data_IF_035934137641
#
_entry.id   IF_035934137641
#
_cell.length_a   1.000
_cell.length_b   1.000
_cell.length_c   1.000
_cell.angle_alpha   90.00
_cell.angle_beta   90.00
_cell.angle_gamma   90.00
#
_symmetry.space_group_name_H-M   'P 1'
#
loop_
_entity.id
_entity.type
_entity.pdbx_description
1 polymer ?
#
# COMPACT_ATOMS: atom_id res chain seq x y z
N UNK A 1 9.18 -21.77 -52.33
CA UNK A 1 9.47 -21.82 -51.19
C UNK A 1 9.28 -20.53 -50.26
N UNK A 2 7.54 -20.98 -49.49
CA UNK A 2 6.90 -20.12 -49.23
C UNK A 2 6.92 -20.34 -47.82
N UNK A 3 7.40 -18.76 -47.73
CA UNK A 3 7.32 -18.16 -46.09
C UNK A 3 6.12 -18.25 -45.57
N UNK A 4 6.13 -18.72 -44.35
CA UNK A 4 4.76 -18.24 -43.68
C UNK A 4 4.33 -16.74 -42.60
N UNK A 5 3.59 -15.94 -43.32
CA UNK A 5 3.17 -14.64 -42.87
C UNK A 5 2.74 -14.85 -41.51
N UNK A 6 3.42 -14.38 -40.19
CA UNK A 6 3.20 -14.41 -38.66
C UNK A 6 2.14 -12.95 -38.39
N UNK A 7 1.15 -13.25 -38.59
CA UNK A 7 0.25 -12.33 -38.40
C UNK A 7 -0.25 -11.95 -36.79
N UNK A 8 0.77 -11.30 -36.21
CA UNK A 8 0.57 -10.67 -34.29
C UNK A 8 0.11 -9.51 -34.74
N UNK A 9 -1.33 -9.03 -34.31
CA UNK A 9 -2.12 -8.19 -33.31
C UNK A 9 -3.62 -8.64 -33.32
N UNK A 10 -4.10 -9.63 -32.83
CA UNK A 10 -5.39 -9.41 -32.25
C UNK A 10 -5.50 -8.31 -31.29
N UNK A 11 -6.36 -7.50 -31.63
CA UNK A 11 -6.85 -6.09 -30.65
C UNK A 11 -7.09 -6.39 -29.27
N UNK A 12 -6.74 -5.86 -28.51
CA UNK A 12 -6.39 -6.20 -26.79
C UNK A 12 -8.58 -6.03 -26.51
N UNK A 13 -9.36 -6.63 -26.07
CA UNK A 13 -10.84 -6.89 -26.24
C UNK A 13 -11.50 -5.46 -25.24
N UNK A 14 -12.10 -4.62 -25.82
CA UNK A 14 -12.11 -3.48 -25.01
C UNK A 14 -12.88 -3.97 -23.39
N UNK A 15 -12.26 -3.10 -22.63
CA UNK A 15 -12.32 -3.32 -20.98
C UNK A 15 -13.97 -2.86 -21.07
N UNK A 16 -14.16 -4.20 -20.35
CA UNK A 16 -16.21 -4.57 -19.86
C UNK A 16 -16.52 -3.07 -18.95
N UNK A 17 -17.59 -2.75 -19.51
CA UNK A 17 -18.36 -1.36 -18.39
C UNK A 17 -18.94 -1.52 -17.41
N UNK A 18 -18.49 -2.68 -16.92
CA UNK A 18 -19.02 -2.80 -15.66
C UNK A 18 -18.18 -2.63 -14.51
N UNK A 19 -18.75 -1.65 -13.28
CA UNK A 19 -18.04 -1.11 -12.14
C UNK A 19 -17.66 -1.52 -11.57
N UNK A 20 -17.12 -2.80 -11.22
CA UNK A 20 -16.52 -3.70 -10.31
C UNK A 20 -14.90 -3.66 -10.14
N UNK A 21 -14.39 -3.48 -8.95
CA UNK A 21 -12.95 -3.69 -8.95
C UNK A 21 -12.74 -5.23 -8.24
N UNK A 22 -11.79 -6.15 -8.83
CA UNK A 22 -10.97 -7.02 -7.94
C UNK A 22 -10.60 -6.48 -6.60
N UNK A 23 -10.89 -7.12 -5.39
CA UNK A 23 -10.00 -6.77 -4.50
C UNK A 23 -9.19 -8.00 -4.05
N UNK A 24 -9.04 -9.07 -3.65
CA UNK A 24 -8.25 -9.91 -3.12
C UNK A 24 -9.28 -11.60 -4.29
N UNK A 25 -8.50 -12.66 -4.37
CA UNK A 25 -8.88 -13.65 -4.89
C UNK A 25 -7.77 -14.72 -4.55
N UNK A 26 -8.51 -15.46 -4.21
CA UNK A 26 -8.03 -16.50 -2.90
C UNK A 26 -8.68 -17.46 -2.77
N UNK A 27 -8.06 -18.07 -1.51
CA UNK A 27 -8.64 -19.40 -0.39
C UNK A 27 -8.91 -18.56 1.02
N UNK A 28 -9.68 -19.12 1.79
CA UNK A 28 -9.50 -19.05 3.87
C UNK A 28 -9.12 -20.08 3.89
N UNK A 29 -7.91 -20.42 5.00
CA UNK A 29 -7.62 -21.39 5.79
C UNK A 29 -8.33 -21.69 6.89
N UNK A 30 -8.96 -22.59 7.28
CA UNK A 30 -9.46 -23.00 8.51
C UNK A 30 -8.16 -23.75 9.43
N UNK A 31 -8.33 -23.37 10.74
CA UNK A 31 -7.09 -23.63 11.42
C UNK A 31 -7.27 -24.84 11.92
N UNK A 32 -8.05 -26.09 11.97
CA UNK A 32 -7.81 -26.99 12.61
C UNK A 32 -7.07 -28.41 11.46
N UNK A 33 -7.71 -27.98 10.49
CA UNK A 33 -7.80 -28.99 8.81
C UNK A 33 -6.49 -28.40 8.07
N UNK A 34 -5.81 -27.54 8.37
CA UNK A 34 -5.41 -27.09 7.01
C UNK A 34 -5.91 -26.86 5.92
N UNK A 35 -6.87 -26.90 5.58
CA UNK A 35 -7.68 -26.84 4.69
C UNK A 35 -8.03 -26.14 4.06
N UNK A 36 -7.84 -25.77 3.06
CA UNK A 36 -8.43 -24.03 2.04
C UNK A 36 -9.55 -24.14 1.29
N UNK A 37 -10.52 -22.95 1.71
CA UNK A 37 -11.66 -22.79 1.23
C UNK A 37 -11.23 -21.69 -0.07
N UNK A 38 -10.63 -22.41 -1.21
CA UNK A 38 -10.72 -21.66 -2.26
C UNK A 38 -11.76 -21.15 -3.16
N UNK A 39 -11.24 -20.57 -4.34
CA UNK A 39 -12.51 -19.96 -5.18
C UNK A 39 -13.14 -18.48 -4.51
N UNK A 40 -12.51 -17.87 -3.71
CA UNK A 40 -12.97 -16.88 -2.86
C UNK A 40 -12.79 -15.81 -3.71
N UNK A 41 -13.25 -14.52 -4.45
CA UNK A 41 -12.94 -13.47 -4.93
C UNK A 41 -13.81 -12.27 -4.74
N UNK A 42 -13.46 -11.21 -4.13
CA UNK A 42 -13.83 -9.64 -3.04
C UNK A 42 -13.49 -8.91 -4.53
N UNK A 43 -14.95 -8.34 -4.08
CA UNK A 43 -15.19 -7.58 -5.70
C UNK A 43 -15.46 -6.15 -4.79
N UNK A 44 -15.09 -4.67 -5.13
CA UNK A 44 -15.83 -3.52 -4.73
C UNK A 44 -16.61 -2.89 -5.77
N UNK A 45 -18.24 -2.87 -5.39
CA UNK A 45 -19.02 -2.17 -6.66
C UNK A 45 -18.32 -0.72 -6.68
N UNK A 46 -18.22 -0.12 -7.91
CA UNK A 46 -17.61 0.98 -8.22
C UNK A 46 -19.35 1.73 -8.79
N UNK A 47 -20.21 2.22 -8.18
CA UNK A 47 -21.19 3.13 -8.83
C UNK A 47 -20.50 4.26 -9.67
N UNK A 48 -21.16 4.28 -10.78
CA UNK A 48 -20.83 5.12 -11.91
C UNK A 48 -21.47 6.53 -11.59
N UNK A 49 -22.42 6.82 -10.33
CA UNK A 49 -21.78 8.09 -9.64
C UNK A 49 -20.67 8.92 -9.46
N UNK A 50 -20.38 9.39 -10.17
CA UNK A 50 -19.20 10.66 -9.83
C UNK A 50 -17.99 10.67 -8.73
N UNK A 51 -18.19 9.69 -7.66
CA UNK A 51 -17.43 9.34 -6.43
C UNK A 51 -16.19 8.31 -6.89
N UNK A 52 -15.36 8.92 -7.47
CA UNK A 52 -13.99 8.12 -8.13
C UNK A 52 -13.16 8.14 -6.69
N UNK A 53 -13.26 7.75 -5.75
CA UNK A 53 -12.02 7.86 -4.42
C UNK A 53 -12.62 6.84 -3.66
N UNK A 54 -14.14 5.89 -3.99
CA UNK A 54 -14.18 4.78 -2.55
C UNK A 54 -13.31 3.83 -2.35
N UNK A 55 -12.28 3.57 -2.96
CA UNK A 55 -11.22 2.57 -2.54
C UNK A 55 -10.48 3.46 -1.97
N UNK A 56 -10.08 4.64 -1.82
CA UNK A 56 -9.22 5.32 -1.06
C UNK A 56 -9.65 5.57 0.45
N UNK A 57 -11.03 5.86 0.17
CA UNK A 57 -12.00 5.68 1.59
C UNK A 57 -11.98 4.67 2.33
N UNK A 58 -12.35 3.50 1.99
CA UNK A 58 -12.05 2.31 2.44
C UNK A 58 -11.09 1.47 2.92
N UNK A 59 -10.83 1.38 4.59
CA UNK A 59 -9.43 0.62 4.99
C UNK A 59 -9.53 -0.81 4.39
N UNK A 60 -10.64 -1.77 4.50
CA UNK A 60 -10.66 -2.81 3.95
C UNK A 60 -10.63 -2.93 2.64
N UNK A 61 -11.09 -2.34 1.73
CA UNK A 61 -10.81 -2.32 0.47
C UNK A 61 -8.88 -2.38 -0.49
N UNK A 62 -8.38 -1.43 0.73
CA UNK A 62 -6.79 -1.31 0.87
C UNK A 62 -6.34 -2.55 1.32
N UNK A 63 -6.68 -3.03 2.36
CA UNK A 63 -6.37 -3.99 3.12
C UNK A 63 -6.03 -5.35 2.53
N UNK A 64 -7.47 -5.22 1.65
CA UNK A 64 -7.63 -6.51 0.74
C UNK A 64 -6.58 -6.68 -0.36
N UNK A 65 -6.87 -5.30 -1.06
CA UNK A 65 -5.48 -5.03 -2.00
C UNK A 65 -3.89 -5.22 -1.75
N UNK A 66 -3.74 -4.85 -0.55
CA UNK A 66 -2.24 -5.34 0.32
C UNK A 66 -2.64 -7.07 0.18
N UNK A 67 -3.46 -7.80 0.42
CA UNK A 67 -2.98 -9.24 0.59
C UNK A 67 -3.22 -9.96 -0.87
N UNK A 68 -3.20 -9.28 -1.62
CA UNK A 68 -2.74 -9.54 -3.29
C UNK A 68 -1.64 -10.19 -3.16
N UNK A 69 -1.55 -11.47 -3.93
CA UNK A 69 -0.13 -12.28 -3.88
C UNK A 69 0.08 -13.15 -2.31
N UNK A 70 -1.02 -13.29 -1.44
CA UNK A 70 -1.03 -14.19 -0.49
C UNK A 70 -1.90 -15.40 -1.01
N UNK A 71 -1.64 -16.50 -0.90
CA UNK A 71 -2.40 -17.37 -0.77
C UNK A 71 -3.93 -17.55 -0.18
N UNK A 72 -3.66 -17.55 0.98
CA UNK A 72 -4.86 -17.44 1.18
C UNK A 72 -4.96 -16.76 3.21
N UNK A 73 -6.13 -15.97 3.32
CA UNK A 73 -6.73 -15.61 4.56
C UNK A 73 -7.29 -16.50 5.39
N UNK A 74 -6.79 -15.77 6.78
CA UNK A 74 -6.63 -16.95 8.26
C UNK A 74 -8.38 -16.65 8.72
N UNK A 75 -8.64 -17.95 8.85
CA UNK A 75 -10.01 -18.29 9.38
C UNK A 75 -9.77 -18.34 10.99
N UNK A 76 -10.50 -17.29 12.06
CA UNK A 76 -10.47 -16.32 13.16
C UNK A 76 -11.22 -17.37 14.26
N UNK A 77 -12.94 -17.38 13.47
CA UNK A 77 -13.72 -17.89 14.54
C UNK A 77 -15.30 -17.46 13.99
N UNK A 78 -16.35 -17.94 14.58
CA UNK A 78 -17.55 -16.87 14.53
C UNK A 78 -17.66 -15.41 15.41
N UNK A 79 -18.59 -14.84 15.39
CA UNK A 79 -19.28 -13.70 15.57
C UNK A 79 -20.52 -13.21 15.51
N UNK A 80 -20.76 -12.89 16.24
CA UNK A 80 -23.08 -12.70 16.17
C UNK A 80 -22.70 -10.82 16.08
N UNK A 81 -23.49 -10.64 14.75
CA UNK A 81 -23.36 -9.22 13.88
C UNK A 81 -23.80 -7.94 15.17
N UNK A 82 -24.79 -8.57 16.09
CA UNK A 82 -25.15 -7.65 16.91
C UNK A 82 -24.27 -7.07 17.89
N UNK A 83 -23.11 -8.20 18.54
CA UNK A 83 -22.05 -7.80 19.22
C UNK A 83 -20.93 -6.94 18.61
N UNK A 84 -20.89 -6.81 17.51
CA UNK A 84 -19.76 -6.10 16.63
C UNK A 84 -20.18 -4.85 15.86
N UNK A 85 -19.38 -4.50 16.30
CA UNK A 85 -19.61 -2.98 15.02
C UNK A 85 -18.66 -3.13 13.69
N UNK A 86 -19.91 -3.20 12.71
CA UNK A 86 -18.93 -3.20 11.74
C UNK A 86 -18.50 -1.86 10.59
N UNK A 87 -17.98 -1.76 9.99
CA UNK A 87 -17.89 -0.54 8.91
C UNK A 87 -17.54 -1.22 7.58
N UNK A 88 -18.88 -1.33 7.17
CA UNK A 88 -19.58 -1.72 5.60
C UNK A 88 -19.10 -0.93 4.28
N UNK A 89 -17.94 0.29 5.00
CA UNK A 89 -18.08 1.43 3.55
C UNK A 89 -17.10 0.69 2.76
N UNK A 90 -17.27 0.56 1.90
CA UNK A 90 -17.33 0.63 0.31
C UNK A 90 -18.18 -0.99 -0.51
N UNK A 91 -18.61 -1.23 0.30
CA UNK A 91 -19.16 -2.33 -0.37
C UNK A 91 -19.33 -3.56 -0.87
N UNK A 92 -18.29 -4.25 -0.16
CA UNK A 92 -17.41 -5.12 -0.72
C UNK A 92 -18.34 -6.19 -1.00
N UNK A 93 -18.15 -7.32 -1.92
CA UNK A 93 -19.33 -8.45 -2.22
C UNK A 93 -18.22 -9.56 -2.18
N UNK A 94 -18.53 -10.48 -1.95
CA UNK A 94 -17.79 -11.41 -2.01
C UNK A 94 -18.65 -12.92 -2.89
N UNK A 95 -17.48 -13.30 -3.94
CA UNK A 95 -18.20 -14.38 -4.40
C UNK A 95 -17.56 -15.63 -4.65
N UNK A 96 -18.30 -16.82 -4.82
CA UNK A 96 -17.51 -17.99 -4.75
C UNK A 96 -17.76 -18.57 -5.92
N UNK A 97 -16.56 -19.12 -6.38
CA UNK A 97 -16.40 -19.59 -7.98
C UNK A 97 -17.11 -20.97 -7.88
N UNK A 98 -17.98 -21.23 -9.22
CA UNK A 98 -18.95 -22.47 -9.36
C UNK A 98 -18.82 -23.88 -9.12
N UNK A 99 -17.18 -23.84 -9.30
CA UNK A 99 -16.31 -24.92 -9.14
C UNK A 99 -15.62 -25.20 -7.90
N UNK A 100 -15.50 -24.23 -6.56
CA UNK A 100 -15.12 -24.30 -5.77
C UNK A 100 -15.94 -25.14 -4.24
N UNK A 101 -16.41 -26.51 -4.88
CA UNK A 101 -17.61 -27.37 -4.22
C UNK A 101 -17.36 -27.05 -2.61
N UNK A 102 -16.17 -26.91 -2.07
CA UNK A 102 -15.95 -27.10 -0.61
C UNK A 102 -16.26 -26.26 0.06
N UNK A 103 -15.57 -24.86 -0.45
CA UNK A 103 -16.19 -23.13 -0.50
C UNK A 103 -17.39 -23.50 -0.81
N UNK A 104 -18.40 -23.53 -1.44
CA UNK A 104 -19.53 -23.62 -1.29
C UNK A 104 -20.64 -24.35 -0.94
N UNK A 105 -19.98 -25.53 -0.23
CA UNK A 105 -20.47 -26.20 0.69
C UNK A 105 -20.69 -25.82 2.68
N UNK A 106 -19.25 -25.31 2.39
CA UNK A 106 -19.44 -24.46 3.93
C UNK A 106 -20.07 -23.44 4.14
N UNK A 107 -20.25 -22.41 2.95
CA UNK A 107 -20.83 -21.08 3.33
C UNK A 107 -22.27 -21.59 3.16
N UNK A 108 -22.29 -22.35 2.44
CA UNK A 108 -24.27 -22.87 2.34
C UNK A 108 -24.70 -23.50 3.98
N UNK A 109 -23.90 -24.09 4.43
CA UNK A 109 -24.31 -25.06 5.43
C UNK A 109 -23.63 -23.89 6.66
N UNK A 110 -22.82 -22.77 6.48
CA UNK A 110 -23.04 -21.54 7.64
C UNK A 110 -23.83 -20.80 7.66
N UNK A 111 -24.64 -20.47 6.07
CA UNK A 111 -25.27 -19.36 6.40
C UNK A 111 -26.62 -19.90 5.89
N UNK A 112 -27.33 -20.71 4.59
CA UNK A 112 -28.30 -20.90 4.39
C UNK A 112 -29.23 -22.11 5.47
N UNK A 113 -28.51 -23.17 6.54
CA UNK A 113 -28.83 -24.36 7.18
C UNK A 113 -30.50 -23.68 8.21
N UNK A 114 -30.07 -22.35 8.84
CA UNK A 114 -31.44 -21.90 9.64
C UNK A 114 -31.02 -20.41 9.42
N UNK A 115 -32.00 -19.72 8.33
CA UNK A 115 -31.72 -18.23 8.11
C UNK A 115 -31.92 -17.70 9.58
N UNK A 116 -32.59 -18.25 10.51
CA UNK A 116 -32.93 -17.02 11.43
C UNK A 116 -31.58 -16.77 12.10
N UNK A 117 -30.81 -18.04 12.63
CA UNK A 117 -29.73 -17.88 13.26
C UNK A 117 -28.33 -17.37 12.62
N UNK A 118 -28.48 -17.89 11.63
CA UNK A 118 -27.04 -17.71 10.53
C UNK A 118 -26.86 -16.42 10.40
N UNK A 119 -27.80 -15.74 9.37
CA UNK A 119 -27.97 -14.16 9.07
C UNK A 119 -27.65 -13.28 10.23
N UNK A 120 -27.28 -13.82 11.76
CA UNK A 120 -26.96 -13.04 12.81
C UNK A 120 -25.79 -13.21 13.43
N UNK A 121 -24.53 -14.32 12.31
CA UNK A 121 -23.59 -14.23 12.63
C UNK A 121 -23.21 -14.30 11.25
N UNK A 122 -21.46 -13.97 11.69
CA UNK A 122 -20.03 -14.16 10.06
C UNK A 122 -19.07 -14.52 10.77
N UNK A 123 -18.84 -15.11 9.81
CA UNK A 123 -17.57 -15.71 9.88
C UNK A 123 -15.91 -14.28 10.05
N UNK A 124 -15.12 -14.75 11.13
CA UNK A 124 -13.76 -13.67 11.44
C UNK A 124 -12.68 -14.20 11.05
N UNK A 125 -12.41 -13.11 9.71
CA UNK A 125 -10.96 -13.46 8.92
C UNK A 125 -10.14 -12.21 9.26
N UNK A 126 -8.75 -12.83 9.57
CA UNK A 126 -7.59 -12.09 9.89
C UNK A 126 -7.28 -11.58 8.60
N UNK A 127 -6.49 -10.08 8.64
CA UNK A 127 -6.15 -9.66 7.45
C UNK A 127 -4.79 -9.59 8.05
N UNK A 128 -3.87 -10.38 8.02
CA UNK A 128 -2.37 -10.11 8.45
C UNK A 128 -1.59 -11.38 9.08
N UNK A 129 -0.32 -11.27 9.31
CA UNK A 129 -0.02 -12.73 9.57
C UNK A 129 0.54 -12.92 10.98
N UNK A 130 0.52 -11.95 11.86
CA UNK A 130 0.40 -11.85 13.03
C UNK A 130 -0.71 -12.12 13.91
N UNK A 131 -0.99 -12.36 15.21
CA UNK A 131 -1.92 -12.63 16.09
C UNK A 131 -2.24 -11.74 17.01
N UNK A 132 -1.37 -9.94 16.50
CA UNK A 132 -0.85 -8.87 17.67
C UNK A 132 -2.43 -8.13 17.30
N UNK A 133 -2.60 -6.69 18.31
CA UNK A 133 -3.20 -6.07 18.30
C UNK A 133 -3.44 -5.24 16.81
N UNK A 134 -2.43 -5.35 16.06
CA UNK A 134 -2.08 -4.56 14.99
C UNK A 134 -3.04 -5.50 13.80
N UNK A 135 -3.37 -6.51 14.13
CA UNK A 135 -4.11 -7.75 13.17
C UNK A 135 -5.57 -6.70 12.55
N UNK A 136 -5.87 -6.20 11.30
CA UNK A 136 -6.96 -6.11 11.23
C UNK A 136 -8.25 -7.07 10.86
N UNK A 137 -9.01 -7.17 11.41
CA UNK A 137 -10.30 -8.29 11.37
C UNK A 137 -10.87 -7.80 10.76
N UNK A 138 -11.89 -8.69 9.82
CA UNK A 138 -12.91 -8.33 8.79
C UNK A 138 -14.17 -9.52 9.49
N UNK A 139 -15.02 -9.38 9.16
CA UNK A 139 -16.24 -10.27 8.81
C UNK A 139 -16.29 -10.38 7.92
N UNK A 140 -17.23 -11.86 7.09
CA UNK A 140 -17.64 -12.13 6.40
C UNK A 140 -19.18 -12.30 6.70
N UNK A 141 -20.85 -12.10 6.05
CA UNK A 141 -21.61 -12.65 6.47
C UNK A 141 -22.37 -12.30 4.90
N UNK A 142 -23.68 -12.65 5.55
CA UNK A 142 -24.50 -13.16 4.56
C UNK A 142 -25.74 -11.79 4.67
N UNK A 143 -26.31 -11.44 3.44
CA UNK A 143 -27.33 -10.49 3.64
C UNK A 143 -28.18 -10.66 2.71
N UNK A 144 -29.40 -10.37 3.04
CA UNK A 144 -30.36 -10.96 2.16
C UNK A 144 -30.95 -10.24 1.24
N UNK A 145 -30.58 -10.30 -0.26
CA UNK A 145 -31.16 -9.27 -1.43
C UNK A 145 -32.34 -10.08 -2.28
N UNK A 146 -33.49 -9.71 -2.09
CA UNK A 146 -34.36 -10.25 -2.53
C UNK A 146 -34.58 -11.90 -2.11
N UNK A 147 -34.83 -12.76 -3.32
CA UNK A 147 -34.59 -14.44 -2.93
C UNK A 147 -33.09 -14.53 -2.85
N UNK A 148 -32.13 -13.90 -2.99
CA UNK A 148 -31.21 -14.70 -2.87
C UNK A 148 -29.95 -14.00 -1.67
N UNK A 149 -29.38 -15.04 -1.03
CA UNK A 149 -27.96 -14.17 -0.01
C UNK A 149 -26.93 -13.80 -0.88
N UNK A 150 -26.58 -12.58 -0.42
CA UNK A 150 -25.41 -11.88 -0.99
C UNK A 150 -24.64 -11.74 0.14
N UNK A 151 -23.07 -12.41 0.01
CA UNK A 151 -22.00 -12.82 0.69
C UNK A 151 -21.40 -11.08 0.72
N UNK A 152 -21.23 -10.51 1.90
CA UNK A 152 -20.46 -9.26 1.81
C UNK A 152 -19.01 -9.29 3.08
N UNK A 153 -18.24 -8.64 2.97
CA UNK A 153 -17.43 -7.96 3.69
C UNK A 153 -17.01 -6.64 4.59
N UNK A 154 -17.21 -6.75 5.56
CA UNK A 154 -16.85 -5.31 6.42
C UNK A 154 -16.15 -5.66 7.93
N UNK A 155 -15.50 -4.35 7.68
CA UNK A 155 -14.30 -4.42 8.63
C UNK A 155 -14.96 -4.58 10.03
N UNK A 156 -14.29 -5.00 11.17
CA UNK A 156 -14.67 -5.01 12.77
C UNK A 156 -13.77 -3.86 13.06
N UNK A 157 -14.50 -2.93 13.96
CA UNK A 157 -14.00 -1.84 14.72
C UNK A 157 -14.75 -1.98 16.04
N UNK A 158 -13.17 -0.96 16.61
CA UNK A 158 -13.81 -1.22 18.50
C UNK A 158 -14.96 -0.34 18.95
N UNK A 159 -14.82 0.84 17.80
CA UNK A 159 -16.44 1.48 18.10
C UNK A 159 -17.27 1.83 17.06
N UNK A 160 -18.38 2.33 17.66
CA UNK A 160 -19.25 2.24 16.31
C UNK A 160 -18.86 3.38 15.21
N UNK A 161 -18.87 2.94 14.00
CA UNK A 161 -18.60 4.16 12.87
C UNK A 161 -18.95 5.12 13.09
N UNK A 162 -18.09 6.42 12.90
CA UNK A 162 -18.65 7.73 13.21
C UNK A 162 -19.47 8.27 11.95
N UNK A 163 -20.47 8.61 12.49
CA UNK A 163 -21.90 9.46 11.54
C UNK A 163 -21.00 9.75 10.19
N UNK A 164 -21.22 9.67 9.02
CA UNK A 164 -20.80 10.24 7.37
C UNK A 164 -20.45 11.94 7.85
N UNK A 165 -19.65 12.14 8.67
CA UNK A 165 -19.68 13.51 8.49
C UNK A 165 -18.61 14.02 7.81
N UNK A 166 -19.02 14.56 6.73
CA UNK A 166 -18.19 15.20 5.53
C UNK A 166 -16.93 15.21 5.79
N UNK A 167 -16.25 14.50 5.71
CA UNK A 167 -14.57 15.13 6.57
C UNK A 167 -14.11 16.54 6.17
N UNK A 168 -14.52 17.16 7.35
CA UNK A 168 -13.90 18.60 7.06
C UNK A 168 -12.41 18.93 6.33
N UNK A 169 -12.62 19.74 5.49
CA UNK A 169 -11.04 19.91 4.87
C UNK A 169 -10.43 20.37 6.02
N UNK A 170 -9.17 19.16 5.62
CA UNK A 170 -8.26 19.52 6.68
C UNK A 170 -7.42 20.95 6.24
N UNK A 171 -6.85 22.00 6.83
CA UNK A 171 -6.30 22.44 7.30
C UNK A 171 -5.23 22.88 6.41
N UNK A 172 -4.32 21.84 5.85
CA UNK A 172 -3.71 21.38 4.54
C UNK A 172 -3.96 20.83 3.47
N UNK A 173 -5.11 20.18 3.69
CA UNK A 173 -5.85 20.30 2.57
C UNK A 173 -5.88 20.74 1.34
N UNK A 174 -5.01 20.90 -0.22
CA UNK A 174 -4.98 22.02 -1.08
C UNK A 174 -6.34 22.23 -1.43
N UNK A 175 -6.58 23.37 -1.10
CA UNK A 175 -8.11 24.16 -1.71
C UNK A 175 -8.27 23.85 -2.66
N UNK A 176 -9.75 23.31 -3.48
CA UNK A 176 -9.28 22.97 -4.93
C UNK A 176 -9.42 23.99 -5.07
N UNK A 177 -8.38 24.65 -5.98
CA UNK A 177 -8.25 25.42 -7.17
C UNK A 177 -9.38 25.28 -7.56
N UNK A 178 -9.82 26.91 -7.64
CA UNK A 178 -10.72 27.41 -8.28
C UNK A 178 -10.73 27.32 -9.43
N UNK A 179 -11.58 26.07 -10.58
CA UNK A 179 -11.08 26.74 -11.83
C UNK A 179 -11.70 27.84 -12.31
N UNK A 180 -10.67 28.51 -13.06
CA UNK A 180 -10.84 29.82 -13.39
C UNK A 180 -12.24 30.22 -13.68
N UNK A 181 -12.99 31.19 -13.08
CA UNK A 181 -14.10 32.10 -13.08
C UNK A 181 -13.92 32.55 -14.74
N UNK A 182 -14.51 31.73 -15.50
CA UNK A 182 -15.35 32.46 -17.43
C UNK A 182 -16.36 33.02 -16.49
N UNK A 183 -15.76 34.41 -16.40
CA UNK A 183 -16.62 35.60 -16.57
C UNK A 183 -17.35 35.20 -17.50
N UNK A 184 -19.05 34.67 -17.34
CA UNK A 184 -19.88 34.50 -18.15
C UNK A 184 -20.27 36.28 -18.59
N UNK A 185 -19.59 37.04 -19.37
CA UNK A 185 -20.63 37.88 -20.51
C UNK A 185 -21.93 38.17 -20.66
N UNK A 186 -22.39 38.43 -19.79
CA UNK A 186 -23.70 39.81 -20.04
C UNK A 186 -24.62 39.11 -21.42
N UNK A 187 -25.82 37.84 -20.62
CA UNK A 187 -26.32 37.75 -22.33
C UNK A 187 -26.80 38.89 -22.36
N UNK A 188 -26.82 39.64 -23.43
CA UNK A 188 -27.86 39.95 -24.40
C UNK A 188 -27.64 39.42 -25.79
N UNK A 189 -28.57 39.13 -26.90
CA UNK A 189 -28.74 38.58 -28.15
C UNK A 189 -29.28 39.64 -28.78
N UNK A 190 -29.54 39.98 -30.27
CA UNK A 190 -29.08 39.12 -31.11
C UNK A 190 -28.79 39.89 -32.11
N UNK A 191 -28.42 38.65 -33.44
CA UNK A 191 -27.66 39.03 -34.42
C UNK A 191 -26.49 39.38 -34.69
N UNK A 192 -25.78 38.00 -35.53
CA UNK A 192 -25.61 37.78 -37.09
C UNK A 192 -24.64 36.82 -37.25
N UNK A 193 -25.56 35.75 -38.45
CA UNK A 193 -24.83 35.16 -39.34
C UNK A 193 -23.54 35.08 -39.52
N UNK A 194 -22.70 34.06 -39.63
CA UNK A 194 -21.47 34.10 -40.61
C UNK A 194 -20.78 32.61 -40.23
N UNK A 195 -21.23 31.58 -41.30
CA UNK A 195 -20.35 30.76 -42.05
C UNK A 195 -19.56 30.31 -41.59
N UNK A 196 -19.65 28.72 -41.43
CA UNK A 196 -18.43 27.53 -41.12
C UNK A 196 -17.83 27.99 -42.37
N UNK A 197 -16.17 27.35 -42.39
CA UNK A 197 -15.27 27.34 -42.90
C UNK A 197 -14.44 26.19 -42.22
N UNK A 198 -14.42 24.89 -41.99
CA UNK A 198 -12.99 24.23 -41.87
C UNK A 198 -11.74 24.85 -42.20
N UNK A 199 -10.69 24.88 -41.32
CA UNK A 199 -9.40 25.63 -42.00
C UNK A 199 -8.39 23.64 -41.07
N UNK A 200 -8.25 23.32 -42.22
CA UNK A 200 -7.01 22.13 -41.91
C UNK A 200 -5.85 22.74 -41.64
N UNK A 201 -5.22 22.51 -40.40
CA UNK A 201 -3.92 22.64 -39.38
C UNK A 201 -3.30 21.32 -39.76
N UNK A 202 -2.70 21.15 -41.26
CA UNK A 202 -1.36 20.21 -41.27
C UNK A 202 0.04 21.34 -40.66
N UNK A 203 0.37 21.15 -39.46
CA UNK A 203 1.59 21.08 -38.92
C UNK A 203 2.11 19.75 -38.26
N UNK A 204 3.48 19.46 -38.39
CA UNK A 204 4.11 18.57 -37.98
C UNK A 204 5.09 17.21 -38.75
N UNK A 205 5.30 16.94 -40.25
CA UNK A 205 6.20 16.00 -40.44
C UNK A 205 7.94 16.11 -40.12
N UNK A 206 8.62 16.05 -39.39
CA UNK A 206 10.05 16.22 -38.79
C UNK A 206 10.65 15.97 -38.04
N UNK A 207 10.91 14.59 -37.67
CA UNK A 207 11.19 13.63 -37.36
C UNK A 207 12.31 12.32 -38.22
N UNK A 208 13.32 12.66 -38.80
CA UNK A 208 14.18 11.75 -39.59
C UNK A 208 14.68 10.83 -38.99
N UNK A 209 13.96 9.22 -38.66
CA UNK A 209 15.14 8.51 -38.27
C UNK A 209 16.13 7.94 -39.26
N UNK A 210 17.01 8.61 -38.53
CA UNK A 210 18.16 7.63 -39.51
C UNK A 210 18.54 6.45 -39.28
N UNK A 211 19.28 5.68 -40.18
CA UNK A 211 20.12 4.50 -40.06
C UNK A 211 20.74 4.20 -38.58
N UNK A 212 20.68 2.42 -38.32
CA UNK A 212 21.93 1.78 -38.01
C UNK A 212 22.42 2.33 -36.85
N UNK A 213 21.71 1.18 -35.73
CA UNK A 213 22.80 1.25 -34.56
C UNK A 213 22.14 -0.16 -33.81
N UNK A 214 23.30 -0.90 -34.35
CA UNK A 214 22.67 -2.49 -33.38
C UNK A 214 22.73 -2.88 -31.97
N UNK A 215 21.91 -2.92 -31.77
CA UNK A 215 21.24 -3.08 -30.13
C UNK A 215 21.94 -4.25 -29.62
N UNK A 216 23.16 -4.11 -28.68
CA UNK A 216 24.02 -4.96 -27.85
C UNK A 216 23.56 -5.73 -26.71
N UNK A 217 22.65 -6.62 -26.99
CA UNK A 217 22.32 -7.34 -25.27
C UNK A 217 23.34 -7.66 -24.66
N UNK A 218 23.37 -6.96 -23.05
CA UNK A 218 24.69 -7.35 -22.13
C UNK A 218 24.67 -9.31 -22.03
N UNK A 219 25.81 -9.45 -22.14
CA UNK A 219 26.10 -11.11 -21.87
C UNK A 219 25.57 -11.32 -20.52
N UNK A 220 25.40 -12.52 -20.46
CA UNK A 220 24.49 -13.01 -19.51
C UNK A 220 25.80 -13.66 -18.62
N UNK A 221 26.15 -13.70 -17.30
CA UNK A 221 27.03 -14.28 -16.63
C UNK A 221 27.05 -15.67 -16.58
N UNK A 222 28.48 -16.28 -16.98
CA UNK A 222 28.10 -18.24 -17.19
C UNK A 222 28.95 -18.57 -15.70
N UNK A 223 28.37 -19.45 -14.77
CA UNK A 223 28.74 -19.58 -13.70
C UNK A 223 29.93 -20.81 -14.08
N UNK A 224 30.93 -19.93 -13.50
CA UNK A 224 32.36 -20.82 -12.86
C UNK A 224 32.06 -21.85 -12.07
N UNK A 225 32.88 -22.80 -12.07
CA UNK A 225 32.45 -23.87 -10.81
C UNK A 225 34.01 -24.04 -10.71
N UNK A 226 34.73 -23.63 -9.68
CA UNK A 226 35.87 -24.55 -9.07
C UNK A 226 35.85 -23.69 -7.46
N UNK A 227 36.00 -24.64 -6.22
CA UNK A 227 36.98 -25.76 -5.65
C UNK A 227 38.08 -25.74 -5.14
N UNK A 228 38.33 -25.13 -3.87
CA UNK A 228 39.25 -25.35 -3.25
C UNK A 228 38.85 -25.22 -1.79
N UNK A 229 38.51 -26.44 -1.06
CA UNK A 229 39.28 -26.96 0.26
C UNK A 229 39.27 -26.06 1.20
N UNK A 230 39.35 -26.64 3.05
CA UNK A 230 38.86 -26.85 3.97
C UNK A 230 40.10 -26.16 4.62
N UNK A 231 40.43 -25.33 5.43
CA UNK A 231 41.10 -25.85 6.95
C UNK A 231 40.39 -25.23 8.20
N UNK A 232 40.11 -25.93 9.47
CA UNK A 232 39.97 -25.58 10.52
C UNK A 232 40.91 -25.08 11.57
N UNK A 233 39.95 -24.06 12.42
CA UNK A 233 39.98 -24.71 13.79
C UNK A 233 39.40 -22.38 14.28
N UNK A 234 38.11 -23.36 15.23
CA UNK A 234 38.40 -22.92 16.83
C UNK A 234 37.38 -21.54 16.86
N UNK A 235 35.82 -21.10 17.10
CA UNK A 235 35.57 -21.19 17.95
C UNK A 235 35.37 -19.09 18.60
N UNK A 236 34.67 -18.74 18.52
CA UNK A 236 33.43 -17.93 19.48
C UNK A 236 32.41 -17.27 19.09
N UNK A 237 31.62 -16.66 19.98
CA UNK A 237 30.39 -15.99 19.23
C UNK A 237 29.79 -14.99 18.82
N UNK A 238 29.49 -14.63 17.61
CA UNK A 238 29.06 -12.79 17.03
C UNK A 238 27.77 -13.26 16.16
N UNK A 239 26.67 -13.22 17.08
CA UNK A 239 25.49 -13.44 16.44
C UNK A 239 24.69 -11.65 16.17
N UNK A 240 25.61 -10.74 16.05
CA UNK A 240 25.24 -9.47 15.54
C UNK A 240 26.30 -8.66 14.74
N UNK A 241 26.48 -9.07 13.40
CA UNK A 241 27.19 -8.34 12.32
C UNK A 241 26.93 -6.74 12.42
N UNK A 242 28.22 -6.38 12.72
CA UNK A 242 28.94 -5.06 13.06
C UNK A 242 29.63 -5.10 11.38
N UNK A 243 28.60 -4.98 10.55
CA UNK A 243 29.60 -4.81 9.10
C UNK A 243 29.75 -3.50 9.06
N UNK A 244 31.13 -2.63 9.20
CA UNK A 244 31.92 -1.74 8.89
C UNK A 244 32.74 -2.00 7.74
N UNK A 245 31.94 -1.71 7.02
CA UNK A 245 32.48 -2.59 5.07
C UNK A 245 33.08 -0.53 4.84
N UNK A 246 34.65 -0.45 5.10
CA UNK A 246 35.43 0.57 4.33
C UNK A 246 35.30 -0.05 3.05
N UNK A 247 34.85 0.61 1.84
CA UNK A 247 35.02 0.38 0.67
C UNK A 247 35.92 1.46 0.55
N UNK A 248 37.00 0.00 -0.29
CA UNK A 248 38.40 0.14 -0.83
C UNK A 248 37.81 0.58 -2.35
N UNK A 249 38.42 1.80 -3.08
CA UNK A 249 38.01 2.35 -4.12
C UNK A 249 37.28 1.82 -5.20
N UNK A 250 36.56 2.01 -6.17
CA UNK A 250 36.28 1.55 -7.53
C UNK A 250 35.53 2.90 -7.94
N UNK A 251 36.58 4.36 -8.23
CA UNK A 251 36.11 5.62 -8.72
C UNK A 251 34.93 5.41 -10.13
N UNK A 252 33.76 5.67 -9.98
CA UNK A 252 32.45 5.75 -10.14
C UNK A 252 32.70 6.86 -10.86
N UNK A 253 33.23 7.51 -11.83
CA UNK A 253 32.43 9.18 -12.04
C UNK A 253 30.90 9.11 -12.16
N UNK A 254 30.85 9.87 -11.43
CA UNK A 254 29.57 10.26 -10.14
C UNK A 254 29.20 11.37 -10.92
N UNK A 255 28.33 11.71 -11.04
CA UNK A 255 27.45 13.58 -10.97
C UNK A 255 27.76 14.15 -9.70
N UNK A 256 28.44 15.50 -9.67
CA UNK A 256 28.70 16.15 -8.53
C UNK A 256 27.21 16.19 -6.99
N UNK A 257 26.27 16.00 -7.63
CA UNK A 257 25.05 16.31 -7.19
C UNK A 257 24.62 15.12 -5.89
N UNK A 258 25.05 13.84 -6.18
CA UNK A 258 25.13 13.11 -5.01
C UNK A 258 25.63 13.54 -3.73
N UNK A 259 27.39 13.72 -3.81
CA UNK A 259 27.94 14.04 -3.39
C UNK A 259 27.23 15.39 -2.08
N UNK A 260 26.52 15.85 -2.99
CA UNK A 260 26.09 17.29 -2.26
C UNK A 260 24.92 17.11 -0.92
N UNK A 261 24.36 15.85 -1.38
CA UNK A 261 22.74 15.47 -0.66
C UNK A 261 23.50 13.94 0.51
N UNK A 262 24.80 14.07 0.28
CA UNK A 262 25.20 13.39 1.92
C UNK A 262 26.00 13.95 2.47
N UNK A 263 26.77 14.76 2.30
CA UNK A 263 27.36 16.13 2.99
C UNK A 263 26.40 16.64 3.97
N UNK A 264 25.20 16.89 3.34
CA UNK A 264 23.87 17.69 4.25
C UNK A 264 23.33 16.85 5.57
N UNK A 265 23.24 15.80 4.58
CA UNK A 265 22.72 14.23 5.51
C UNK A 265 22.90 14.09 6.75
N UNK A 266 24.85 14.17 6.77
CA UNK A 266 25.76 14.16 7.45
C UNK A 266 25.58 14.89 8.73
N UNK A 267 25.83 16.27 8.16
CA UNK A 267 25.42 17.60 8.91
C UNK A 267 24.31 17.09 9.90
N UNK A 268 23.18 17.00 9.27
CA UNK A 268 21.87 17.33 10.35
C UNK A 268 21.96 15.83 11.14
N UNK A 269 22.77 14.69 11.02
CA UNK A 269 23.06 13.60 11.63
C UNK A 269 23.85 13.73 13.00
N UNK A 270 24.61 14.52 13.05
CA UNK A 270 25.58 15.61 13.73
C UNK A 270 24.77 16.47 14.94
N UNK A 271 23.75 16.99 14.57
CA UNK A 271 23.28 18.04 15.51
C UNK A 271 22.30 17.22 15.90
N UNK A 272 21.58 16.31 15.40
CA UNK A 272 20.70 15.15 16.17
C UNK A 272 21.45 14.78 16.99
N UNK A 273 22.83 14.10 16.77
CA UNK A 273 23.21 13.51 17.77
C UNK A 273 23.88 14.41 18.94
N UNK A 274 24.26 15.45 18.68
CA UNK A 274 24.72 16.39 19.98
C UNK A 274 23.53 16.63 20.57
N UNK A 275 22.10 17.28 20.22
CA UNK A 275 21.18 17.42 21.00
C UNK A 275 20.81 16.15 21.78
N UNK A 276 21.19 14.87 20.99
CA UNK A 276 21.15 13.90 22.01
C UNK A 276 21.31 13.65 23.23
N UNK A 277 23.14 13.57 22.78
CA UNK A 277 23.42 13.74 23.68
C UNK A 277 24.05 14.79 25.41
N UNK A 278 23.41 15.97 24.87
CA UNK A 278 22.65 16.73 25.47
C UNK A 278 21.85 16.73 26.14
N UNK A 279 20.64 16.44 25.44
CA UNK A 279 19.16 16.16 26.41
C UNK A 279 18.91 15.00 27.16
N UNK A 280 19.86 14.08 27.69
CA UNK A 280 19.93 12.89 27.83
C UNK A 280 20.36 13.28 29.60
N UNK A 281 19.69 12.96 30.29
CA UNK A 281 20.09 13.14 32.21
C UNK A 281 20.65 11.76 32.18
N UNK A 282 20.70 10.73 31.71
CA UNK A 282 21.39 9.62 32.11
C UNK A 282 22.83 9.51 31.92
N UNK A 283 23.71 9.40 32.60
CA UNK A 283 25.37 9.30 32.29
C UNK A 283 25.66 8.44 31.28
N UNK A 284 27.11 8.44 30.90
CA UNK A 284 27.41 7.87 29.45
C UNK A 284 28.07 6.50 30.03
N UNK A 285 28.03 6.37 31.80
CA UNK A 285 28.43 5.07 32.15
C UNK A 285 27.45 4.08 32.64
N UNK A 286 26.15 4.62 32.42
CA UNK A 286 24.78 3.94 33.23
C UNK A 286 25.24 2.89 32.10
N UNK A 287 24.84 1.59 32.59
CA UNK A 287 24.26 0.76 31.34
C UNK A 287 23.40 0.62 30.45
N UNK A 288 22.22 1.47 30.65
CA UNK A 288 21.24 1.73 29.71
C UNK A 288 21.30 3.02 29.12
N UNK A 289 22.52 3.71 29.04
CA UNK A 289 22.61 4.74 28.23
C UNK A 289 22.25 4.49 26.58
N UNK A 290 23.51 2.90 26.19
CA UNK A 290 23.22 2.88 25.21
C UNK A 290 22.34 2.72 24.38
N UNK A 291 21.13 1.78 25.18
CA UNK A 291 20.03 1.74 24.68
C UNK A 291 18.78 2.72 24.34
N UNK A 292 18.61 3.27 25.52
CA UNK A 292 18.04 4.77 25.45
C UNK A 292 18.49 5.79 24.19
N UNK A 293 19.91 6.11 24.21
CA UNK A 293 20.74 7.01 23.66
C UNK A 293 20.40 6.17 21.94
N UNK A 294 20.41 4.82 21.88
CA UNK A 294 20.58 4.34 20.97
C UNK A 294 18.91 4.49 19.94
N UNK A 295 18.00 4.67 20.62
CA UNK A 295 16.08 4.48 20.79
C UNK A 295 15.78 6.16 20.44
N UNK A 296 16.32 6.91 21.39
CA UNK A 296 15.87 7.96 20.90
C UNK A 296 16.66 8.70 19.61
N UNK A 297 18.04 9.07 19.50
CA UNK A 297 18.60 9.02 17.79
C UNK A 297 17.78 8.17 16.92
N UNK A 298 18.16 6.95 16.79
CA UNK A 298 16.90 6.62 15.98
C UNK A 298 15.49 6.82 15.73
N UNK A 299 14.93 7.33 16.73
CA UNK A 299 13.43 7.57 16.82
C UNK A 299 13.40 9.16 16.10
N UNK A 300 14.11 10.00 16.36
CA UNK A 300 14.67 11.48 15.81
C UNK A 300 14.86 11.37 14.29
N UNK A 301 15.92 10.45 13.47
CA UNK A 301 16.30 10.45 12.64
C UNK A 301 15.18 9.69 12.04
N UNK A 302 14.22 8.69 12.06
CA UNK A 302 13.14 8.46 11.14
C UNK A 302 12.06 9.27 11.24
N UNK A 303 11.96 10.78 12.25
CA UNK A 303 11.31 11.36 12.20
C UNK A 303 11.25 12.71 10.87
N UNK A 304 12.54 12.56 11.44
CA UNK A 304 13.39 13.47 10.14
C UNK A 304 13.55 13.67 9.23
N UNK A 305 13.53 12.05 8.40
CA UNK A 305 14.19 11.46 7.32
C UNK A 305 13.64 12.35 6.19
N UNK A 306 12.33 12.57 5.55
CA UNK A 306 12.20 13.71 4.70
C UNK A 306 13.05 14.88 4.22
N UNK A 307 13.00 15.76 5.65
CA UNK A 307 13.71 16.92 5.75
C UNK A 307 15.31 16.82 5.82
N UNK A 308 15.83 15.78 6.35
CA UNK A 308 17.46 15.74 6.19
C UNK A 308 17.72 15.28 5.15
N UNK A 309 17.34 15.39 4.05
CA UNK A 309 17.87 14.74 2.68
C UNK A 309 17.63 15.98 1.84
N UNK A 310 16.41 16.85 2.32
CA UNK A 310 16.17 17.99 1.41
C UNK A 310 16.86 19.57 1.92
N UNK A 311 16.77 19.74 3.51
CA UNK A 311 17.18 21.08 3.80
C UNK A 311 18.08 20.59 4.89
N UNK A 312 18.93 21.90 5.93
CA UNK A 312 19.64 21.84 6.84
C UNK A 312 18.08 21.13 8.34
N UNK A 313 18.42 20.75 9.17
CA UNK A 313 17.33 20.90 10.14
C UNK A 313 17.01 22.44 10.81
N UNK A 314 15.94 22.27 11.26
CA UNK A 314 15.77 23.18 12.33
C UNK A 314 16.49 22.79 13.90
N UNK A 315 17.07 23.64 14.47
CA UNK A 315 17.59 22.50 15.64
C UNK A 315 16.12 23.08 16.61
N UNK A 316 14.98 23.88 17.14
CA UNK A 316 13.88 24.13 17.90
C UNK A 316 13.30 22.83 17.60
N UNK A 317 13.32 22.43 16.29
CA UNK A 317 12.35 21.14 15.69
C UNK A 317 12.98 20.08 16.50
N UNK A 318 14.47 19.69 16.30
CA UNK A 318 15.68 18.58 16.75
C UNK A 318 15.25 18.62 18.72
N UNK A 319 15.13 19.75 19.56
CA UNK A 319 15.39 19.78 20.29
C UNK A 319 13.71 19.35 20.81
N UNK A 320 12.89 19.59 20.40
CA UNK A 320 11.58 19.02 20.69
C UNK A 320 11.09 17.87 20.33
N UNK A 321 11.71 17.32 19.35
CA UNK A 321 11.76 15.58 19.24
C UNK A 321 12.35 14.65 19.90
N UNK A 322 13.62 15.35 20.05
CA UNK A 322 14.21 14.39 21.51
C UNK A 322 13.76 14.64 22.49
N UNK A 323 13.18 15.59 23.21
CA UNK A 323 12.46 15.58 24.81
C UNK A 323 11.57 14.51 24.38
N UNK A 324 10.50 15.11 23.36
CA UNK A 324 9.45 13.78 23.67
C UNK A 324 9.74 12.65 23.34
N UNK A 325 11.02 12.14 22.79
CA UNK A 325 11.72 10.63 22.86
C UNK A 325 12.16 10.42 23.63
N UNK A 326 13.03 11.31 24.84
CA UNK A 326 13.58 11.42 26.48
C UNK A 326 12.30 11.37 26.86
N UNK A 327 11.62 11.76 27.16
CA UNK A 327 9.98 11.58 28.39
C UNK A 327 9.37 9.94 28.22
N UNK A 328 9.75 9.36 26.92
CA UNK A 328 9.05 8.21 27.02
C UNK A 328 9.68 6.92 27.70
N UNK A 329 11.05 7.11 27.84
CA UNK A 329 11.75 6.03 28.23
C UNK A 329 12.45 6.76 29.34
N UNK A 330 12.88 7.92 30.08
CA UNK A 330 13.06 8.35 31.26
C UNK A 330 11.66 8.73 31.54
N UNK A 331 11.57 8.38 32.95
CA UNK A 331 9.74 8.93 33.52
C UNK A 331 10.23 10.68 34.05
#
# INVERSE_FOLDING_TARGET
>A
MNTPAISITTPTPPRPAAGFRLLYRGALSLPDSHLLLDGLTFTLHMDHSGSGNRLLESPLALALETMRGRPSLRWMGTAKLADTYLDETGGISIDIHPTATLSRIYFENTFCLDPSTSLQSGIKVALGDSDGPETTLMLIFARPQGTELQLRAARITPAPPPPSLLRLPRPDDPTPRRPPIRFASSGANPFAARKRTPSVANLGSGVRLGADESFKVPAVPRPGKERATPQPMDEDEDVFGAGNVENKGKRKRGSDESDAESQMEKANKTIIKQSTVHALPVAKTHPEYKDIYGAVYRGVQFALRGEMKKSAVDLKSVERLVKIHVNMYVP
#
